data_IF_978936514134
#
_entry.id   IF_978936514134
#
_cell.length_a   1.000
_cell.length_b   1.000
_cell.length_c   1.000
_cell.angle_alpha   90.00
_cell.angle_beta   90.00
_cell.angle_gamma   90.00
#
_symmetry.space_group_name_H-M   'P 1'
#
loop_
_entity.id
_entity.type
_entity.pdbx_description
1 polymer ?
#
# COMPACT_ATOMS: atom_id res chain seq x y z
N UNK A 1 8.78 -9.70 -2.22
CA UNK A 1 9.11 -10.53 -0.58
C UNK A 1 8.13 -9.64 0.31
N UNK A 2 8.12 -9.59 1.42
CA UNK A 2 7.56 -8.97 2.20
C UNK A 2 8.12 -7.89 3.00
N UNK A 3 8.11 -6.37 2.86
CA UNK A 3 9.16 -5.34 3.36
C UNK A 3 8.65 -4.71 4.29
N UNK A 4 8.97 -4.33 5.66
CA UNK A 4 8.59 -3.84 6.85
C UNK A 4 8.76 -2.35 6.60
N UNK A 5 7.74 -0.84 7.11
CA UNK A 5 8.21 0.43 6.51
C UNK A 5 8.15 1.00 7.69
N UNK A 6 9.17 1.63 8.68
CA UNK A 6 9.27 1.60 9.84
C UNK A 6 8.98 3.52 10.22
N UNK A 7 9.27 4.00 8.90
CA UNK A 7 8.47 5.32 8.62
C UNK A 7 7.42 5.80 7.89
N UNK A 8 6.91 6.67 8.92
CA UNK A 8 5.42 6.90 7.90
C UNK A 8 5.43 7.64 6.56
N UNK A 9 6.43 8.83 6.66
CA UNK A 9 6.29 9.28 5.41
C UNK A 9 6.54 8.74 4.10
N UNK A 10 7.36 7.45 4.44
CA UNK A 10 7.22 6.81 2.92
C UNK A 10 6.55 5.74 3.14
N UNK A 11 5.62 5.24 4.25
CA UNK A 11 4.17 4.56 3.89
C UNK A 11 3.16 5.47 3.46
N UNK A 12 3.21 7.08 3.33
CA UNK A 12 2.13 7.89 2.66
C UNK A 12 2.59 7.65 1.36
N UNK A 13 3.88 7.84 0.82
CA UNK A 13 4.26 7.77 -0.62
C UNK A 13 4.41 6.40 -1.13
N UNK A 14 4.29 5.07 -0.43
CA UNK A 14 4.00 3.91 -1.00
C UNK A 14 2.40 3.86 -1.17
N UNK A 15 1.66 4.43 -0.27
CA UNK A 15 0.02 4.32 -0.67
C UNK A 15 -0.34 5.04 -1.81
N UNK A 16 0.47 6.49 -1.98
CA UNK A 16 -0.40 7.31 -3.26
C UNK A 16 0.72 6.21 -5.16
N UNK A 17 1.50 5.51 -4.64
CA UNK A 17 2.23 4.81 -6.11
C UNK A 17 0.73 3.87 -6.53
N UNK A 18 1.22 3.75 -7.76
CA UNK A 18 -0.09 3.09 -8.51
C UNK A 18 -0.21 1.67 -8.35
N UNK A 19 0.98 1.12 -7.93
CA UNK A 19 0.81 -0.21 -7.36
C UNK A 19 0.07 -0.30 -6.86
N UNK A 20 -0.20 0.52 -5.77
CA UNK A 20 -1.20 0.24 -4.51
C UNK A 20 -2.52 -0.45 -4.48
N UNK A 21 -3.04 -1.18 -4.45
CA UNK A 21 -4.06 -1.81 -5.15
C UNK A 21 -5.47 -1.80 -3.40
N UNK A 22 -4.71 -2.41 -2.70
CA UNK A 22 -5.64 -2.47 -1.14
C UNK A 22 -4.81 -2.42 0.20
N UNK A 23 -5.89 -1.25 1.18
CA UNK A 23 -4.74 -1.60 2.44
C UNK A 23 -5.29 -2.20 3.59
N UNK A 24 -4.91 -3.34 3.87
CA UNK A 24 -5.54 -4.03 5.23
C UNK A 24 -4.90 -3.54 6.50
N UNK A 25 -6.12 -3.26 7.30
CA UNK A 25 -5.74 -2.85 8.86
C UNK A 25 -6.27 -4.07 9.32
N UNK A 26 -5.12 -4.30 10.32
CA UNK A 26 -4.89 -5.24 11.52
C UNK A 26 -4.74 -5.30 12.69
N UNK A 27 -5.94 -4.82 13.41
CA UNK A 27 -5.52 -4.95 15.04
C UNK A 27 -5.27 -5.53 15.60
N UNK A 28 -4.23 -5.45 16.49
CA UNK A 28 -3.70 -6.28 17.45
C UNK A 28 -4.22 -6.04 19.16
N UNK A 29 -3.68 -6.67 20.45
CA UNK A 29 -4.19 -6.00 21.40
C UNK A 29 -3.33 -4.53 21.30
N UNK A 30 -2.04 -4.66 21.35
CA UNK A 30 -0.75 -3.98 21.62
C UNK A 30 -0.75 -2.78 20.65
N UNK A 31 -0.78 -3.45 18.74
CA UNK A 31 -0.27 -2.60 17.86
C UNK A 31 -1.37 -2.50 16.97
N UNK A 32 -1.43 -2.04 16.02
CA UNK A 32 -1.95 -2.08 14.62
C UNK A 32 -0.94 -1.80 13.24
N UNK A 33 -1.32 -3.09 12.39
CA UNK A 33 -0.61 -3.04 11.44
C UNK A 33 -1.02 -2.65 10.33
N UNK A 34 -0.41 -1.87 9.53
CA UNK A 34 -1.23 -1.57 8.07
C UNK A 34 -0.01 -1.96 6.89
N UNK A 35 -0.99 -3.01 6.25
CA UNK A 35 -1.05 -3.85 5.30
C UNK A 35 -0.88 -3.28 4.14
N UNK A 36 -0.31 -3.08 2.85
CA UNK A 36 -0.36 -2.56 2.18
C UNK A 36 -0.17 -3.76 0.84
N UNK A 37 -1.20 -3.92 -0.01
CA UNK A 37 -0.72 -4.87 -0.98
C UNK A 37 -0.59 -4.21 -2.07
N UNK A 38 0.63 -4.04 -2.75
CA UNK A 38 1.14 -3.80 -4.31
C UNK A 38 1.13 -5.04 -4.97
N UNK A 39 0.83 -4.83 -6.30
CA UNK A 39 0.97 -5.27 -7.63
C UNK A 39 2.46 -5.70 -8.15
N UNK A 40 3.00 -6.73 -8.38
CA UNK A 40 4.47 -6.68 -8.97
C UNK A 40 4.46 -6.41 -10.23
N UNK A 41 4.02 -5.32 -10.81
CA UNK A 41 4.29 -4.80 -12.03
C UNK A 41 5.82 -4.57 -12.29
N UNK A 42 7.28 -4.81 -12.98
CA UNK A 42 8.18 -4.76 -13.17
C UNK A 42 7.92 -3.92 -14.43
N UNK A 43 8.60 -2.79 -13.92
CA UNK A 43 8.78 -1.54 -15.12
C UNK A 43 8.39 -2.18 -16.43
N UNK A 44 7.40 -1.33 -16.88
CA UNK A 44 6.23 -1.52 -17.85
C UNK A 44 5.86 -0.40 -18.03
N UNK A 45 6.65 0.97 -18.91
CA UNK A 45 6.82 2.05 -18.70
C UNK A 45 4.88 2.19 -19.92
N UNK A 46 4.37 3.09 -19.21
CA UNK A 46 2.66 3.76 -19.48
C UNK A 46 2.44 4.29 -18.69
N UNK A 47 2.52 6.31 -19.20
CA UNK A 47 1.78 7.29 -18.46
C UNK A 47 0.43 6.42 -18.94
N UNK A 48 -0.72 6.75 -18.76
CA UNK A 48 -1.95 7.58 -17.61
C UNK A 48 -2.84 7.13 -17.22
N UNK A 49 -2.76 6.78 -15.72
CA UNK A 49 -4.20 6.23 -15.48
C UNK A 49 -4.17 6.95 -13.56
N UNK A 50 -4.93 8.14 -13.13
CA UNK A 50 -5.16 8.67 -11.94
C UNK A 50 -5.07 7.27 -11.31
N UNK A 51 -4.58 7.68 -9.96
CA UNK A 51 -4.78 6.60 -8.91
C UNK A 51 -6.27 5.91 -8.91
N UNK A 52 -6.11 4.79 -8.89
CA UNK A 52 -7.74 4.12 -8.63
C UNK A 52 -7.66 4.33 -7.33
N UNK A 53 -8.94 4.72 -6.63
CA UNK A 53 -9.44 4.66 -5.36
C UNK A 53 -8.97 3.69 -4.42
N UNK A 54 -7.75 3.92 -3.91
CA UNK A 54 -7.50 2.53 -2.80
C UNK A 54 -8.65 1.90 -2.07
N UNK A 55 -9.12 0.64 -1.79
CA UNK A 55 -9.78 0.07 -1.13
C UNK A 55 -9.08 -0.10 0.06
N UNK A 56 -10.12 0.16 1.32
CA UNK A 56 -9.63 -0.03 2.79
C UNK A 56 -10.60 -0.77 3.46
N UNK A 57 -9.72 -2.10 3.81
CA UNK A 57 -10.26 -2.83 4.19
C UNK A 57 -9.88 -3.49 5.88
N UNK A 58 -11.10 -2.88 7.10
CA UNK A 58 -10.73 -3.21 8.26
C UNK A 58 -10.92 -4.31 8.83
N UNK A 59 -10.48 -5.26 9.14
CA UNK A 59 -10.68 -6.03 9.74
C UNK A 59 -10.02 -6.06 11.49
#
# INVERSE_FOLDING_TARGET
MPQEITEIKTFLNAIQRKDAKSIKIKRNRDDVKFKLRCNKQIAAKLEEILPESIEIEVK
#
